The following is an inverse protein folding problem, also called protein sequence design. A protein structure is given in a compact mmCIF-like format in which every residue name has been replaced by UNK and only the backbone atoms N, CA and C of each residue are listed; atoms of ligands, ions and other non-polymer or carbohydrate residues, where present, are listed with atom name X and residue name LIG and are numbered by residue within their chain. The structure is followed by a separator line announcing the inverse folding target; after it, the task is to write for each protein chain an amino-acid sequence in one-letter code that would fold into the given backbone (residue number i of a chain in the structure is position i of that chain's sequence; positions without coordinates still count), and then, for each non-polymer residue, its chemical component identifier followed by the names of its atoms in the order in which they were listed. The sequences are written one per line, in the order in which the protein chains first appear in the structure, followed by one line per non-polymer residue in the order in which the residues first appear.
data_IF_879852076076
#
_entry.id   IF_879852076076
#
_cell.length_a   1.000
_cell.length_b   1.000
_cell.length_c   1.000
_cell.angle_alpha   90.00
_cell.angle_beta   90.00
_cell.angle_gamma   90.00
#
_symmetry.space_group_name_H-M   'P 1'
#
loop_
_entity.id
_entity.type
_entity.pdbx_description
1 polymer ?
#
# COMPACT_ATOMS: atom_id res chain seq x y z
N UNK A 1 -11.64 -12.67 -11.21
CA UNK A 1 -10.26 -13.51 -10.61
C UNK A 1 -9.95 -12.60 -10.32
N UNK A 2 -9.06 -12.81 -9.58
CA UNK A 2 -8.04 -12.13 -9.22
C UNK A 2 -6.79 -11.80 -10.08
N UNK A 3 -6.14 -10.85 -10.71
CA UNK A 3 -5.02 -10.63 -11.51
C UNK A 3 -3.89 -10.19 -10.79
N UNK A 4 -2.66 -10.34 -11.30
CA UNK A 4 -1.13 -9.87 -11.16
C UNK A 4 -0.61 -9.18 -12.10
N UNK A 5 -0.17 -8.10 -12.03
CA UNK A 5 0.29 -7.46 -13.30
C UNK A 5 1.65 -6.95 -12.97
N UNK A 6 2.55 -8.02 -13.98
CA UNK A 6 3.88 -7.57 -13.73
C UNK A 6 4.60 -7.06 -14.65
N UNK A 7 5.54 -5.85 -13.91
CA UNK A 7 5.93 -4.74 -14.96
C UNK A 7 7.67 -4.82 -15.07
N UNK A 8 8.40 -5.54 -15.74
CA UNK A 8 9.74 -5.77 -15.52
C UNK A 8 10.14 -6.06 -17.15
N UNK A 9 11.24 -5.36 -17.57
CA UNK A 9 12.43 -5.42 -18.92
C UNK A 9 12.64 -6.93 -18.51
N UNK A 10 13.24 -7.65 -17.94
CA UNK A 10 13.66 -9.03 -17.67
C UNK A 10 12.74 -10.31 -17.95
N UNK A 11 12.62 -10.34 -19.03
CA UNK A 11 11.88 -11.79 -19.72
C UNK A 11 11.79 -13.03 -18.72
N UNK A 12 12.74 -13.18 -18.66
CA UNK A 12 13.09 -14.53 -17.72
C UNK A 12 13.11 -14.08 -16.37
N UNK A 13 13.03 -13.07 -15.64
CA UNK A 13 12.69 -12.69 -14.56
C UNK A 13 10.75 -12.94 -14.30
N UNK A 14 10.15 -11.97 -15.66
CA UNK A 14 8.83 -12.28 -15.92
C UNK A 14 8.11 -13.66 -15.94
N UNK A 15 8.98 -14.51 -16.56
CA UNK A 15 8.49 -15.74 -16.80
C UNK A 15 8.34 -16.47 -15.57
N UNK A 16 9.67 -16.28 -14.47
CA UNK A 16 9.43 -17.02 -13.73
C UNK A 16 8.40 -16.38 -12.14
N UNK A 17 8.30 -15.21 -12.26
CA UNK A 17 7.44 -14.38 -11.57
C UNK A 17 5.91 -15.20 -11.96
N UNK A 18 5.39 -15.22 -12.99
CA UNK A 18 4.17 -15.47 -13.52
C UNK A 18 4.23 -16.90 -13.42
N UNK A 19 5.11 -17.82 -13.67
CA UNK A 19 4.85 -19.05 -12.98
C UNK A 19 4.16 -19.33 -11.61
N UNK A 20 4.92 -18.59 -10.48
CA UNK A 20 4.91 -18.77 -9.36
C UNK A 20 3.22 -17.89 -8.87
N UNK A 21 3.28 -17.27 -9.37
CA UNK A 21 1.67 -16.44 -9.14
C UNK A 21 0.42 -17.32 -9.80
N UNK A 22 1.11 -17.77 -10.73
CA UNK A 22 0.25 -19.31 -11.37
C UNK A 22 -0.40 -19.86 -10.69
N UNK A 23 0.86 -21.12 -9.81
CA UNK A 23 0.89 -21.74 -8.65
C UNK A 23 -0.21 -21.19 -7.28
N UNK A 24 0.22 -20.11 -7.51
CA UNK A 24 -0.96 -20.15 -6.53
C UNK A 24 -2.72 -19.42 -6.60
N UNK A 25 -2.75 -20.03 -7.73
CA UNK A 25 -4.46 -19.58 -8.39
C UNK A 25 -4.47 -18.30 -8.74
N UNK A 26 -3.89 -17.63 -8.57
CA UNK A 26 -3.78 -16.19 -9.42
C UNK A 26 -3.94 -16.09 -10.50
N UNK A 27 -3.80 -15.45 -11.31
CA UNK A 27 -3.94 -15.01 -12.96
C UNK A 27 -2.61 -13.97 -13.10
N UNK A 28 -1.95 -13.77 -13.63
CA UNK A 28 -0.79 -13.16 -14.37
C UNK A 28 -0.55 -12.74 -15.19
N UNK A 29 -0.47 -11.27 -15.63
CA UNK A 29 -0.05 -10.55 -16.96
C UNK A 29 0.95 -9.90 -16.75
N UNK A 30 1.57 -10.02 -17.87
CA UNK A 30 2.92 -9.08 -17.69
C UNK A 30 3.03 -7.97 -18.88
N UNK A 31 4.04 -7.74 -18.78
CA UNK A 31 4.76 -6.25 -19.44
C UNK A 31 6.03 -6.24 -19.39
N UNK A 32 6.81 -5.69 -20.85
CA UNK A 32 8.15 -5.66 -20.47
C UNK A 32 8.58 -4.14 -20.42
N UNK A 33 7.83 -3.64 -20.25
CA UNK A 33 8.15 -1.76 -20.09
C UNK A 33 6.73 -1.07 -19.51
N UNK A 34 7.43 -0.09 -19.04
CA UNK A 34 6.45 1.09 -17.94
C UNK A 34 5.23 1.80 -18.88
N UNK A 35 5.11 2.35 -20.11
CA UNK A 35 4.74 2.27 -20.99
C UNK A 35 3.12 1.23 -21.66
N UNK A 36 3.75 -0.05 -21.30
CA UNK A 36 2.92 -1.13 -21.94
C UNK A 36 2.47 -1.87 -20.38
N UNK A 37 2.45 -1.71 -19.31
CA UNK A 37 2.07 -2.00 -18.22
C UNK A 37 1.00 -1.09 -18.03
N UNK A 38 1.16 0.14 -18.17
CA UNK A 38 0.07 1.18 -17.88
C UNK A 38 -1.00 1.00 -18.65
N UNK A 39 -1.05 0.35 -20.20
CA UNK A 39 -1.87 0.20 -20.86
C UNK A 39 -2.84 -0.99 -20.40
N UNK A 40 -2.18 -2.04 -20.46
CA UNK A 40 -2.61 -3.42 -19.44
C UNK A 40 -3.00 -3.36 -18.22
N UNK A 41 -2.71 -2.22 -17.22
CA UNK A 41 -2.99 -2.13 -16.10
C UNK A 41 -4.64 -0.94 -16.41
N UNK A 42 -5.09 -0.34 -17.27
CA UNK A 42 -6.25 0.39 -17.95
C UNK A 42 -7.21 -0.58 -18.45
N UNK A 43 -6.58 -1.52 -19.16
CA UNK A 43 -7.74 -3.48 -20.01
C UNK A 43 -8.05 -3.87 -18.44
N UNK A 44 -7.02 -4.26 -18.00
CA UNK A 44 -7.50 -5.14 -16.65
C UNK A 44 -8.03 -4.15 -15.16
N UNK A 45 -8.51 -2.91 -15.35
CA UNK A 45 -8.60 -2.55 -13.93
C UNK A 45 -9.32 -3.12 -12.86
N UNK A 46 -10.61 -3.63 -13.15
CA UNK A 46 -11.63 -4.63 -12.80
C UNK A 46 -11.46 -5.73 -11.82
N UNK A 47 -9.77 -6.13 -12.15
CA UNK A 47 -9.13 -7.42 -12.23
C UNK A 47 -7.96 -8.02 -11.40
N UNK A 48 -7.05 -6.37 -11.77
CA UNK A 48 -5.86 -6.50 -10.97
C UNK A 48 -6.10 -5.95 -9.77
N UNK A 49 -5.42 -6.94 -9.01
CA UNK A 49 -5.30 -7.02 -7.30
C UNK A 49 -4.10 -6.64 -6.91
N UNK A 50 -3.15 -6.66 -7.28
CA UNK A 50 -1.91 -6.29 -7.32
C UNK A 50 -0.89 -6.03 -8.38
N UNK A 51 0.10 -4.82 -7.97
CA UNK A 51 0.92 -4.68 -9.11
C UNK A 51 2.47 -5.11 -9.00
N UNK A 52 3.61 -6.16 -9.74
CA UNK A 52 4.96 -5.91 -8.95
C UNK A 52 5.91 -5.14 -10.23
N UNK A 53 6.54 -4.47 -9.87
CA UNK A 53 6.60 -3.07 -10.62
C UNK A 53 8.17 -2.85 -10.48
N UNK A 54 9.24 -3.44 -11.45
CA UNK A 54 10.76 -2.97 -11.30
C UNK A 54 10.86 -1.00 -11.59
N UNK A 55 11.76 -1.02 -10.81
CA UNK A 55 12.76 0.09 -10.70
C UNK A 55 12.94 0.42 -12.22
N UNK A 56 14.15 -0.41 -12.54
CA UNK A 56 14.78 0.26 -13.33
C UNK A 56 14.84 -0.29 -15.07
N UNK A 57 14.10 0.46 -15.68
CA UNK A 57 13.09 -0.10 -16.74
C UNK A 57 14.18 0.69 -17.77
N UNK A 58 14.29 0.38 -19.45
CA UNK A 58 14.69 1.41 -20.06
C UNK A 58 13.55 2.93 -20.64
N UNK A 59 12.78 2.28 -20.79
CA UNK A 59 11.69 3.31 -21.34
C UNK A 59 11.22 4.42 -20.42
N UNK A 60 10.26 3.58 -19.07
CA UNK A 60 9.96 4.65 -18.08
C UNK A 60 10.47 4.24 -17.12
N UNK A 61 11.01 4.48 -16.14
CA UNK A 61 11.17 3.91 -14.65
C UNK A 61 10.14 3.88 -14.32
N UNK A 62 10.30 2.75 -12.93
CA UNK A 62 9.28 2.73 -11.99
C UNK A 62 8.48 3.56 -11.50
N UNK A 63 9.40 4.38 -11.15
CA UNK A 63 8.92 5.54 -10.07
C UNK A 63 7.93 6.49 -11.03
N UNK A 64 8.25 7.20 -12.02
CA UNK A 64 7.18 7.59 -13.02
C UNK A 64 6.17 6.63 -13.69
N UNK A 65 6.09 5.11 -13.60
CA UNK A 65 4.79 4.70 -13.65
C UNK A 65 4.19 4.61 -12.45
N UNK A 66 4.92 4.50 -11.13
CA UNK A 66 4.18 4.13 -9.72
C UNK A 66 3.01 5.92 -9.76
N UNK A 67 3.85 6.98 -10.60
CA UNK A 67 3.11 7.98 -10.19
C UNK A 67 2.09 8.13 -11.26
N UNK A 68 2.09 7.61 -12.35
CA UNK A 68 0.76 7.56 -13.19
C UNK A 68 -0.09 6.50 -12.97
N UNK A 69 -0.17 5.71 -12.47
CA UNK A 69 -0.63 4.49 -11.69
C UNK A 69 -1.71 5.19 -10.61
N UNK A 70 -0.93 6.27 -9.50
CA UNK A 70 -1.36 6.70 -8.53
C UNK A 70 -2.76 8.49 -8.50
N UNK A 71 -2.19 9.05 -9.73
CA UNK A 71 -3.21 9.32 -10.34
C UNK A 71 -4.33 9.06 -10.69
N UNK A 72 -4.87 7.71 -11.19
CA UNK A 72 -6.37 7.08 -11.32
C UNK A 72 -6.44 5.72 -10.21
N UNK A 73 -5.65 5.09 -9.97
CA UNK A 73 -5.75 3.97 -9.28
C UNK A 73 -4.73 3.76 -8.09
N UNK A 74 -5.63 2.90 -7.10
CA UNK A 74 -5.03 2.32 -5.87
C UNK A 74 -4.61 1.19 -5.29
N UNK A 75 -4.08 -0.03 -6.79
CA UNK A 75 -4.13 -1.11 -6.37
C UNK A 75 -2.81 -0.88 -5.88
N UNK A 76 -2.67 -2.34 -4.78
CA UNK A 76 -1.27 -2.21 -4.43
C UNK A 76 -0.33 -2.04 -5.28
N UNK A 77 1.31 -1.46 -5.04
CA UNK A 77 2.24 -2.08 -5.73
C UNK A 77 3.45 -2.19 -4.94
N UNK A 78 4.12 -3.33 -5.21
CA UNK A 78 5.35 -4.11 -4.73
C UNK A 78 6.04 -3.79 -5.57
N UNK A 79 7.46 -2.76 -5.49
CA UNK A 79 8.95 -2.18 -6.44
C UNK A 79 9.68 -3.12 -6.14
N UNK A 80 10.22 -3.44 -7.18
CA UNK A 80 11.59 -4.52 -7.23
C UNK A 80 12.39 -3.39 -7.45
N UNK A 81 13.72 -3.43 -6.53
CA UNK A 81 14.95 -2.44 -6.39
C UNK A 81 15.98 -3.05 -6.47
N UNK A 82 17.09 -2.45 -6.85
CA UNK A 82 18.38 -2.65 -6.69
C UNK A 82 19.04 -2.36 -5.33
N UNK A 83 20.12 -3.16 -5.10
CA UNK A 83 20.50 -3.21 -3.40
C UNK A 83 21.21 -1.39 -2.89
N UNK A 84 21.19 -1.05 -3.88
CA UNK A 84 22.10 0.60 -3.27
C UNK A 84 21.69 1.68 -3.28
N UNK A 85 20.01 1.65 -3.46
CA UNK A 85 19.27 2.91 -3.31
C UNK A 85 18.61 3.20 -2.10
N UNK A 86 19.08 3.38 -0.83
CA UNK A 86 18.55 4.04 0.55
C UNK A 86 17.40 5.34 -0.03
N UNK A 87 18.13 6.24 -1.41
CA UNK A 87 17.58 7.06 -1.65
C UNK A 87 16.10 6.76 -2.63
N UNK A 88 15.93 5.66 -2.79
CA UNK A 88 15.23 5.07 -3.99
C UNK A 88 14.55 4.78 -3.22
N UNK A 89 14.16 3.63 -2.47
CA UNK A 89 13.25 3.50 -1.12
C UNK A 89 12.54 4.68 -0.23
N UNK A 90 13.27 5.71 -0.39
CA UNK A 90 12.80 6.97 0.50
C UNK A 90 11.99 7.85 -0.49
N UNK A 91 12.49 7.64 -1.60
CA UNK A 91 11.59 8.45 -2.93
C UNK A 91 10.39 7.43 -3.33
N UNK A 92 10.28 6.20 -3.51
CA UNK A 92 9.34 5.40 -3.59
C UNK A 92 8.58 5.35 -2.95
N UNK A 93 8.76 5.42 -1.09
CA UNK A 93 7.88 5.44 -0.39
C UNK A 93 6.83 6.76 -0.20
N UNK A 94 7.46 7.86 -0.69
CA UNK A 94 6.97 8.77 -1.05
C UNK A 94 5.92 9.04 -2.12
N UNK A 95 5.92 8.38 -2.90
CA UNK A 95 5.46 8.51 -4.33
C UNK A 95 4.39 7.36 -4.02
N UNK A 96 3.91 6.68 -2.69
CA UNK A 96 2.76 5.89 -2.56
C UNK A 96 2.97 4.15 -2.86
N UNK A 97 4.52 3.72 -3.27
CA UNK A 97 4.61 2.44 -3.12
C UNK A 97 4.07 1.09 -2.02
N UNK A 98 2.86 0.20 -1.84
CA UNK A 98 2.94 -0.31 -0.51
C UNK A 98 3.79 -1.08 -0.38
N UNK A 99 5.22 -1.38 -0.80
CA UNK A 99 5.81 -2.50 -0.33
C UNK A 99 7.08 -2.60 -1.40
N UNK A 100 8.49 -2.88 -0.92
CA UNK A 100 9.39 -3.30 -1.66
C UNK A 100 10.25 -4.62 -1.73
N UNK A 101 10.64 -4.54 -2.61
CA UNK A 101 11.34 -5.91 -2.21
C UNK A 101 12.68 -5.44 -3.10
N UNK A 102 14.31 -5.86 -2.52
CA UNK A 102 15.50 -5.85 -3.19
C UNK A 102 15.92 -6.89 -3.76
N UNK A 103 16.25 -6.39 -5.25
CA UNK A 103 16.95 -7.10 -5.79
C UNK A 103 18.65 -7.61 -5.29
N UNK A 104 18.83 -9.01 -5.54
CA UNK A 104 18.46 -10.20 -5.41
C UNK A 104 17.84 -10.67 -4.74
N UNK A 105 16.20 -11.45 -4.44
CA UNK A 105 15.52 -11.68 -3.75
C UNK A 105 15.43 -13.07 -3.52
N UNK A 106 14.64 -13.83 -3.14
CA UNK A 106 13.91 -15.03 -2.93
C UNK A 106 12.92 -15.47 -3.80
N UNK A 107 12.20 -16.42 -4.40
CA UNK A 107 10.54 -16.30 -4.71
C UNK A 107 9.91 -16.30 -3.55
N UNK A 108 10.43 -17.38 -2.86
CA UNK A 108 9.98 -17.32 -1.22
C UNK A 108 9.24 -16.25 -0.89
N UNK A 109 10.33 -15.22 -0.64
CA UNK A 109 10.36 -13.66 -0.17
C UNK A 109 9.20 -12.58 -1.21
N UNK A 110 8.74 -13.06 -2.43
CA UNK A 110 8.36 -12.37 -3.79
C UNK A 110 7.05 -12.82 -3.00
N UNK A 111 6.63 -14.32 -2.96
CA UNK A 111 5.49 -14.70 -2.60
C UNK A 111 4.68 -14.55 -1.68
N UNK A 112 5.45 -14.57 -0.34
CA UNK A 112 5.02 -14.28 0.73
C UNK A 112 4.31 -12.41 0.82
N UNK A 113 5.57 -11.69 0.47
CA UNK A 113 4.66 -10.34 0.20
C UNK A 113 3.40 -9.96 -0.96
N UNK A 114 3.62 -11.07 -2.15
CA UNK A 114 2.70 -10.83 -3.03
C UNK A 114 1.33 -11.69 -2.26
N UNK A 115 1.10 -12.48 -1.75
CA UNK A 115 -0.07 -13.23 -0.79
C UNK A 115 -0.29 -12.28 0.21
N UNK A 116 0.46 -11.42 1.02
CA UNK A 116 0.64 -10.47 2.31
C UNK A 116 0.15 -9.36 1.24
N UNK A 117 0.21 -9.14 0.39
CA UNK A 117 -0.38 -7.65 -0.35
C UNK A 117 -1.54 -7.69 -1.08
N UNK A 118 -2.07 -8.67 -1.19
CA UNK A 118 -3.63 -9.68 -2.31
C UNK A 118 -4.22 -9.45 -0.79
N UNK A 119 -3.62 -9.98 -0.05
CA UNK A 119 -4.83 -10.77 1.23
C UNK A 119 -4.84 -9.44 1.92
N UNK A 120 -4.61 -8.13 2.28
CA UNK A 120 -4.75 -6.92 2.75
C UNK A 120 -5.28 -6.47 1.57
N UNK A 121 -5.50 -6.46 0.49
CA UNK A 121 -6.34 -5.45 -0.63
C UNK A 121 -7.87 -6.32 -0.57
N UNK A 122 -7.47 -7.90 -0.81
CA UNK A 122 -8.82 -8.61 -1.04
C UNK A 122 -9.78 -8.96 0.23
N UNK A 123 -8.49 -9.63 1.31
CA UNK A 123 -9.40 -10.56 2.47
C UNK A 123 -9.50 -9.94 3.80
N UNK A 124 -8.29 -8.98 4.27
CA UNK A 124 -8.25 -8.31 5.59
C UNK A 124 -10.18 -7.32 5.86
N UNK A 125 -11.22 -8.14 5.34
CA UNK A 125 -12.29 -8.14 5.86
C UNK A 125 -12.77 -9.44 5.80
N UNK A 126 -12.38 -10.80 6.64
CA UNK A 126 -13.15 -11.39 6.90
C UNK A 126 -14.03 -10.95 8.12
N UNK A 127 -15.23 -11.28 8.24
CA UNK A 127 -16.29 -10.89 8.82
C UNK A 127 -16.54 -12.03 9.57
N UNK A 128 -15.27 -12.24 10.77
CA UNK A 128 -15.15 -13.76 11.44
C UNK A 128 -15.36 -12.75 13.09
N UNK A 129 -16.34 -12.56 13.52
CA UNK A 129 -16.97 -11.90 14.69
C UNK A 129 -16.56 -10.75 15.41
N UNK A 130 -18.05 -10.35 15.27
CA UNK A 130 -17.93 -8.75 15.98
C UNK A 130 -17.46 -7.74 15.90
N UNK A 131 -16.31 -7.28 14.94
CA UNK A 131 -16.02 -5.92 14.50
C UNK A 131 -16.90 -5.60 13.25
N UNK A 132 -17.42 -3.96 13.67
CA UNK A 132 -18.59 -3.29 13.01
C UNK A 132 -17.58 -3.75 11.89
N UNK A 133 -18.10 -3.82 10.73
CA UNK A 133 -17.80 -3.89 8.84
C UNK A 133 -17.87 -2.37 8.36
N UNK A 134 -18.31 -1.20 9.30
CA UNK A 134 -17.97 -0.37 9.30
C UNK A 134 -17.29 0.83 10.00
N UNK A 135 -16.55 1.71 10.57
CA UNK A 135 -16.08 2.71 11.54
C UNK A 135 -17.02 3.79 11.14
N UNK A 136 -17.50 4.33 11.50
CA UNK A 136 -18.76 5.52 12.12
C UNK A 136 -17.83 6.40 13.08
N UNK A 137 -17.48 7.57 12.43
CA UNK A 137 -17.04 8.71 13.40
C UNK A 137 -17.47 9.67 12.72
N UNK A 138 -17.37 11.17 13.11
CA UNK A 138 -18.36 12.08 13.19
C UNK A 138 -18.78 12.59 11.91
N UNK A 139 -17.54 12.70 11.23
CA UNK A 139 -17.82 13.39 9.92
C UNK A 139 -16.59 12.40 9.00
N UNK A 140 -16.15 11.16 9.45
CA UNK A 140 -15.70 10.11 8.60
C UNK A 140 -16.41 9.25 8.78
N UNK A 141 -16.58 8.33 7.56
CA UNK A 141 -17.17 6.68 7.44
C UNK A 141 -16.02 5.75 6.78
N UNK A 142 -15.65 5.18 7.64
CA UNK A 142 -14.98 4.18 6.92
C UNK A 142 -15.28 2.53 6.58
N UNK A 143 -15.42 2.08 5.27
CA UNK A 143 -16.23 0.57 5.21
C UNK A 143 -14.77 -0.28 4.94
N UNK A 144 -14.89 -1.28 6.16
CA UNK A 144 -12.94 -2.15 5.98
C UNK A 144 -13.72 -3.16 4.74
N UNK A 145 -15.03 -3.23 4.91
CA UNK A 145 -15.08 -4.41 3.30
C UNK A 145 -15.09 -3.67 2.19
N UNK A 146 -15.39 -2.34 1.62
CA UNK A 146 -15.07 -1.99 0.51
C UNK A 146 -13.91 -1.25 0.52
N UNK A 147 -13.16 -1.38 1.52
CA UNK A 147 -11.78 -0.03 1.78
C UNK A 147 -12.31 1.06 1.00
N UNK A 148 -13.33 1.75 1.76
CA UNK A 148 -13.81 3.10 1.39
C UNK A 148 -13.58 4.22 2.22
N UNK A 149 -13.28 5.23 2.37
CA UNK A 149 -13.47 6.12 3.06
C UNK A 149 -13.88 7.55 2.55
N UNK A 150 -15.50 7.60 3.02
CA UNK A 150 -16.03 9.11 2.94
C UNK A 150 -15.72 10.22 4.36
N UNK A 151 -15.09 11.24 3.94
CA UNK A 151 -15.12 12.54 4.65
C UNK A 151 -16.03 13.93 4.47
N UNK A 152 -17.08 13.70 5.43
CA UNK A 152 -17.88 15.02 5.34
C UNK A 152 -19.15 14.82 3.81
N UNK A 153 -19.29 12.96 3.72
CA UNK A 153 -19.94 12.53 2.37
C UNK A 153 -18.93 12.71 1.18
N UNK A 154 -17.80 13.24 1.18
CA UNK A 154 -17.23 13.13 -0.04
C UNK A 154 -16.06 11.96 0.30
N UNK A 155 -15.59 11.54 -1.04
CA UNK A 155 -15.25 9.89 -1.27
C UNK A 155 -13.28 10.35 -0.93
N UNK A 156 -12.30 9.83 -0.07
CA UNK A 156 -11.16 10.53 -0.16
C UNK A 156 -10.43 9.09 -0.35
N UNK A 157 -9.63 9.49 -1.68
CA UNK A 157 -9.27 8.30 -2.06
C UNK A 157 -7.59 7.97 -1.17
N UNK A 158 -7.47 6.69 -0.79
CA UNK A 158 -6.37 6.86 -0.23
C UNK A 158 -5.64 5.05 -1.08
N UNK A 159 -4.80 5.07 -0.78
CA UNK A 159 -3.55 3.95 -1.04
C UNK A 159 -3.56 2.96 -0.10
N UNK A 160 -3.60 1.13 -0.91
CA UNK A 160 -3.73 0.30 0.01
C UNK A 160 -2.99 0.51 1.37
N UNK A 161 -1.43 0.87 1.57
CA UNK A 161 -1.30 1.48 3.34
C UNK A 161 -1.80 2.60 4.14
N UNK A 162 -2.08 3.38 3.43
CA UNK A 162 -2.45 4.45 4.05
C UNK A 162 -4.15 4.34 4.31
N UNK A 163 -4.89 3.63 3.81
CA UNK A 163 -5.89 2.73 4.23
C UNK A 163 -6.07 1.92 5.50
N UNK A 164 -4.62 1.28 5.66
CA UNK A 164 -4.60 0.29 6.93
C UNK A 164 -3.68 0.82 7.82
N UNK A 165 -3.33 1.90 7.56
CA UNK A 165 -2.65 2.64 8.29
C UNK A 165 -4.10 3.38 9.57
N UNK A 166 -5.07 3.66 8.94
CA UNK A 166 -6.18 4.61 8.65
C UNK A 166 -7.15 3.74 9.81
N UNK A 167 -7.74 2.56 9.24
CA UNK A 167 -8.37 1.57 9.81
C UNK A 167 -7.59 1.45 11.12
N UNK A 168 -6.30 1.24 11.00
CA UNK A 168 -5.46 0.48 12.58
C UNK A 168 -5.84 1.13 13.45
N UNK A 169 -5.11 2.62 13.64
CA UNK A 169 -5.56 3.76 14.25
C UNK A 169 -7.06 3.97 14.56
N UNK A 170 -7.80 4.23 13.89
CA UNK A 170 -9.40 3.90 14.17
C UNK A 170 -10.24 3.27 15.04
N UNK A 171 -9.50 1.98 14.76
CA UNK A 171 -10.10 1.22 15.33
C UNK A 171 -9.43 1.18 16.65
N UNK A 172 -8.85 1.66 17.21
CA UNK A 172 -7.64 1.82 18.52
C UNK A 172 -8.15 3.63 19.19
N UNK A 173 -8.90 4.21 19.09
CA UNK A 173 -9.49 5.30 19.32
C UNK A 173 -9.11 5.59 20.07
N UNK A 174 -7.63 6.50 21.05
CA UNK A 174 -7.31 6.92 22.06
C UNK A 174 -6.50 6.81 22.60
N UNK A 175 -6.02 5.16 21.87
CA UNK A 175 -4.60 4.54 22.56
C UNK A 175 -3.58 5.04 21.32
N UNK A 176 -2.07 5.27 22.26
CA UNK A 176 -0.93 5.57 21.69
C UNK A 176 -0.19 4.47 21.53
N UNK A 177 0.14 4.63 19.96
CA UNK A 177 1.57 3.57 19.30
C UNK A 177 2.55 4.48 18.87
N UNK A 178 3.60 3.50 19.24
CA UNK A 178 5.21 3.94 18.87
C UNK A 178 5.02 3.68 17.40
N UNK A 179 5.90 4.26 17.03
CA UNK A 179 6.45 3.96 15.36
C UNK A 179 7.00 2.53 14.70
N UNK A 180 7.26 1.92 15.92
CA UNK A 180 7.77 0.21 15.99
C UNK A 180 6.00 -0.20 15.98
N UNK A 181 4.95 -0.19 16.47
CA UNK A 181 4.11 -0.86 16.62
C UNK A 181 3.07 -0.72 15.57
N UNK A 182 3.59 0.77 15.05
CA UNK A 182 2.28 1.10 14.03
C UNK A 182 2.94 0.33 13.06
N UNK A 183 4.21 -0.01 12.71
CA UNK A 183 4.72 -0.20 11.42
C UNK A 183 4.84 -1.65 11.66
N UNK A 184 5.03 -2.97 12.53
CA UNK A 184 5.02 -4.23 12.81
C UNK A 184 3.10 -4.37 12.60
N UNK A 185 2.12 -3.93 12.95
CA UNK A 185 0.84 -4.27 12.92
C UNK A 185 0.46 -3.56 11.47
N UNK A 186 0.66 -2.66 11.09
CA UNK A 186 0.37 -2.21 9.89
C UNK A 186 1.05 -3.03 8.44
N UNK A 187 2.45 -3.25 8.64
CA UNK A 187 3.31 -4.07 7.08
C UNK A 187 3.13 -5.38 7.56
N UNK A 188 3.21 -5.91 9.29
CA UNK A 188 3.04 -6.95 9.53
C UNK A 188 4.79 -7.85 9.17
N UNK A 189 5.70 -6.88 9.38
CA UNK A 189 7.31 -7.22 9.31
C UNK A 189 7.86 -6.68 10.05
N UNK A 190 9.12 -7.49 10.82
CA UNK A 190 9.87 -7.07 11.51
C UNK A 190 10.08 -5.57 11.33
N UNK A 191 10.23 -4.67 12.20
CA UNK A 191 10.49 -3.08 12.03
C UNK A 191 12.33 -3.31 11.66
N UNK A 192 12.40 -2.92 10.54
CA UNK A 192 13.68 -2.24 9.99
C UNK A 192 14.16 -0.88 9.99
N UNK A 193 14.67 -0.58 11.26
CA UNK A 193 14.80 0.33 11.39
C UNK A 193 14.25 1.69 10.60
N UNK A 194 13.64 2.10 9.98
CA UNK A 194 13.60 3.09 9.51
C UNK A 194 12.21 4.04 10.14
N UNK A 195 12.74 5.03 10.73
CA UNK A 195 11.25 5.71 11.37
C UNK A 195 10.74 6.88 10.28
N UNK A 196 11.67 7.70 9.30
CA UNK A 196 11.06 8.12 7.74
C UNK A 196 9.83 7.89 7.44
N UNK A 197 9.66 6.33 7.45
CA UNK A 197 8.90 5.25 6.38
C UNK A 197 7.30 6.14 6.88
N UNK A 198 7.07 5.43 8.47
CA UNK A 198 5.72 5.99 9.06
C UNK A 198 5.47 7.67 9.16
N UNK A 199 6.77 8.19 9.10
CA UNK A 199 6.09 9.68 9.37
C UNK A 199 5.84 10.16 7.95
N UNK A 200 6.16 9.91 6.87
CA UNK A 200 6.01 10.30 5.75
C UNK A 200 4.00 9.59 5.17
N UNK A 201 4.20 8.04 5.73
CA UNK A 201 2.52 7.69 5.89
C UNK A 201 1.49 8.61 6.68
N UNK A 202 2.06 9.27 7.66
CA UNK A 202 1.20 10.16 8.13
C UNK A 202 1.16 11.49 8.15
N UNK A 203 2.12 11.84 7.53
CA UNK A 203 2.53 13.01 6.75
C UNK A 203 0.84 13.11 5.39
N UNK A 204 1.33 12.00 4.53
CA UNK A 204 0.00 11.74 3.46
C UNK A 204 -1.29 11.93 3.96
N UNK A 205 -1.24 10.90 4.84
CA UNK A 205 -2.40 10.56 5.36
C UNK A 205 -3.56 11.45 5.92
N UNK A 206 -2.57 12.35 6.76
CA UNK A 206 -2.87 13.99 7.15
C UNK A 206 -3.59 14.71 6.34
N UNK A 207 -2.55 15.36 5.46
CA UNK A 207 -3.07 15.46 3.90
C UNK A 207 -4.56 15.34 3.12
N UNK A 208 -4.79 14.16 3.63
CA UNK A 208 -6.07 13.88 2.81
C UNK A 208 -7.58 14.22 3.32
N UNK A 209 -6.89 13.39 5.46
CA UNK A 209 -8.56 13.39 5.76
C UNK A 209 -8.08 14.73 6.58
N UNK A 210 -7.01 15.46 6.98
CA UNK A 210 -6.98 16.26 8.15
C UNK A 210 -7.25 17.85 7.55
N UNK A 211 -8.58 18.45 8.11
CA UNK A 211 -8.91 19.56 8.03
C UNK A 211 -7.82 20.71 7.97
N UNK A 212 -6.71 20.73 8.39
CA UNK A 212 -5.26 21.20 8.90
C UNK A 212 -4.21 20.49 9.30
N UNK A 213 -3.36 20.07 7.98
CA UNK A 213 -2.25 18.55 8.48
C UNK A 213 -1.35 19.03 9.44
N UNK A 214 -0.87 20.48 9.48
CA UNK A 214 0.07 21.13 10.45
C UNK A 214 -0.93 21.56 11.90
N UNK A 215 -2.13 21.21 12.17
CA UNK A 215 -2.74 20.87 13.27
C UNK A 215 -3.79 19.92 13.45
N UNK A 216 -3.47 18.40 13.22
CA UNK A 216 -4.26 17.67 13.12
C UNK A 216 -5.41 16.98 14.46
N UNK A 217 -6.53 17.44 13.87
CA UNK A 217 -7.43 17.02 14.95
C UNK A 217 -7.94 15.22 14.17
N UNK A 218 -8.07 14.33 13.90
CA UNK A 218 -7.82 13.23 13.84
C UNK A 218 -6.78 12.19 14.38
N UNK A 219 -5.29 12.51 13.51
CA UNK A 219 -4.03 11.94 13.57
C UNK A 219 -3.45 12.49 14.51
N UNK A 220 -3.74 12.37 15.73
CA UNK A 220 -2.55 13.10 16.71
C UNK A 220 -1.21 12.96 17.54
N UNK A 221 -0.05 13.84 17.18
CA UNK A 221 1.25 13.16 17.58
C UNK A 221 1.66 13.29 19.10
N UNK A 222 2.03 12.38 19.35
CA UNK A 222 2.55 12.22 21.11
C UNK A 222 3.78 12.36 21.18
N UNK A 223 4.25 13.45 21.43
CA UNK A 223 6.09 13.73 21.23
C UNK A 223 6.33 13.22 22.05
N UNK A 224 7.67 12.32 21.51
CA UNK A 224 8.80 11.85 22.18
C UNK A 224 8.06 10.01 22.39
N UNK A 225 6.92 10.10 21.86
CA UNK A 225 6.18 8.68 21.76
C UNK A 225 5.72 7.86 20.61
N UNK A 226 5.01 8.50 20.13
CA UNK A 226 4.32 8.11 18.53
C UNK A 226 2.87 8.88 18.48
N UNK A 227 2.01 8.08 17.81
CA UNK A 227 0.79 8.60 17.21
C UNK A 227 -0.41 7.75 17.92
N UNK A 228 -1.42 8.53 18.06
CA UNK A 228 -3.32 8.06 19.00
C UNK A 228 -3.95 8.83 17.52
N UNK A 229 -5.02 8.06 17.16
CA UNK A 229 -6.25 8.19 16.83
C UNK A 229 -7.17 9.07 17.90
N UNK A 230 -7.53 10.57 17.46
CA UNK A 230 -8.72 11.06 18.95
C UNK A 230 -9.34 10.30 18.86
N UNK A 231 -9.62 10.11 20.14
CA UNK A 231 -10.74 9.52 21.30
C UNK A 231 -11.90 10.34 20.85
N UNK A 232 -12.16 11.69 20.69
CA UNK A 232 -13.47 12.28 20.56
C UNK A 232 -14.36 12.32 19.18
N UNK A 233 -14.06 11.70 18.59
CA UNK A 233 -14.38 11.80 17.07
C UNK A 233 -15.33 10.13 17.06
#
# INVERSE_FOLDING_TARGET
MNSVLIIDDDKELCALMKKCVEQENLSAVVAYGGLEGLRLLEENKDTCSLIILDVMMPDMNGFQVLQEIRKKNNVPVLMLTAKSDEEDKVSGLRLGADDYLTKPFSINELMARVNSLIRRYTTLNPVTGNEAATILLKDMVIDKVNRTVTLQNLPVELTGKEFDLLVFLASNKGRVFTKKQIYTQVWAEEYAFDDSNIMSFISKLRKKIEPNPEQPFYIQTVRGVGYRFNKEV
#
